data_IF_301701171760
#
_entry.id   IF_301701171760
#
_cell.length_a   1.000
_cell.length_b   1.000
_cell.length_c   1.000
_cell.angle_alpha   90.00
_cell.angle_beta   90.00
_cell.angle_gamma   90.00
#
_symmetry.space_group_name_H-M   'P 1'
#
loop_
_entity.id
_entity.type
_entity.pdbx_description
1 polymer ?
#
# COMPACT_ATOMS: atom_id res chain seq x y z
N UNK A 1 32.65 -38.03 -11.17
CA UNK A 1 32.33 -37.21 -9.84
C UNK A 1 31.48 -36.21 -10.56
N UNK A 2 31.62 -36.07 -11.83
CA UNK A 2 31.21 -35.02 -12.41
C UNK A 2 29.19 -34.75 -12.52
N UNK A 3 28.49 -36.06 -12.01
CA UNK A 3 27.20 -36.46 -12.01
C UNK A 3 26.39 -35.99 -10.62
N UNK A 4 27.18 -35.44 -9.52
CA UNK A 4 26.55 -35.35 -8.03
C UNK A 4 26.33 -34.25 -8.40
N UNK A 5 26.63 -33.21 -8.91
CA UNK A 5 26.55 -31.33 -8.60
C UNK A 5 25.22 -31.12 -9.30
N UNK A 6 24.32 -31.71 -10.03
CA UNK A 6 23.58 -31.42 -10.97
C UNK A 6 22.28 -31.11 -10.23
N UNK A 7 21.43 -31.97 -8.88
CA UNK A 7 20.59 -31.31 -7.95
C UNK A 7 20.97 -30.42 -7.11
N UNK A 8 22.22 -29.96 -7.05
CA UNK A 8 22.37 -28.63 -6.21
C UNK A 8 22.47 -27.56 -6.67
N UNK A 9 22.33 -27.68 -8.57
CA UNK A 9 22.26 -26.58 -9.21
C UNK A 9 20.78 -25.90 -9.63
N UNK A 10 19.73 -26.77 -9.25
CA UNK A 10 18.39 -27.24 -9.38
C UNK A 10 17.52 -26.46 -8.35
N UNK A 11 18.34 -26.76 -7.13
CA UNK A 11 17.50 -26.42 -5.76
C UNK A 11 17.14 -24.92 -5.82
N UNK A 12 17.28 -23.69 -6.13
CA UNK A 12 17.31 -22.57 -5.75
C UNK A 12 15.90 -22.43 -7.02
N UNK A 13 15.66 -23.23 -8.50
CA UNK A 13 14.31 -23.38 -9.03
C UNK A 13 13.19 -23.50 -8.48
N UNK A 14 13.32 -24.54 -7.52
CA UNK A 14 12.04 -25.31 -6.83
C UNK A 14 11.55 -24.14 -5.20
N UNK A 15 12.76 -23.40 -5.15
CA UNK A 15 12.65 -22.32 -3.85
C UNK A 15 12.22 -21.02 -4.15
N UNK A 16 11.23 -20.82 -4.99
CA UNK A 16 10.75 -19.38 -5.46
C UNK A 16 9.51 -19.39 -6.79
N UNK A 17 8.55 -18.76 -6.35
CA UNK A 17 8.13 -18.25 -5.13
C UNK A 17 6.52 -18.49 -4.77
N UNK A 18 6.97 -19.00 -3.43
CA UNK A 18 4.83 -18.54 -2.67
C UNK A 18 5.06 -16.98 -2.64
N UNK A 19 5.03 -15.87 -3.46
CA UNK A 19 4.88 -14.98 -3.37
C UNK A 19 3.44 -14.82 -4.17
N UNK A 20 2.61 -15.66 -4.84
CA UNK A 20 1.67 -15.96 -5.53
C UNK A 20 0.22 -15.66 -4.63
N UNK A 21 0.61 -15.85 -3.49
CA UNK A 21 -0.81 -16.35 -2.75
C UNK A 21 -1.42 -14.77 -2.46
N UNK A 22 -1.48 -13.83 -3.08
CA UNK A 22 -2.11 -12.80 -3.10
C UNK A 22 -3.81 -12.45 -2.93
N UNK A 23 -4.40 -13.13 -2.11
CA UNK A 23 -5.68 -13.21 -2.10
C UNK A 23 -6.85 -11.60 -2.64
N UNK A 24 -7.79 -12.24 -3.40
CA UNK A 24 -8.46 -10.76 -3.59
C UNK A 24 -9.38 -10.17 -2.53
N UNK A 25 -9.20 -9.52 -2.05
CA UNK A 25 -9.54 -8.57 -0.98
C UNK A 25 -11.55 -7.89 -1.75
N UNK A 26 -12.59 -8.74 -1.71
CA UNK A 26 -13.72 -7.63 -1.85
C UNK A 26 -14.57 -7.11 -0.32
N UNK A 27 -14.58 -5.54 -0.53
CA UNK A 27 -15.36 -4.80 0.62
C UNK A 27 -16.97 -4.71 0.15
N UNK A 28 -18.09 -4.85 0.56
CA UNK A 28 -18.92 -3.77 0.38
C UNK A 28 -19.17 -2.81 0.94
N UNK A 29 -18.99 -2.06 -0.25
CA UNK A 29 -19.04 -0.33 0.13
C UNK A 29 -20.49 0.32 0.67
N UNK A 30 -21.08 0.92 1.70
CA UNK A 30 -22.08 1.38 1.61
C UNK A 30 -22.86 2.19 0.98
N UNK A 31 -22.19 2.79 0.33
CA UNK A 31 -23.04 3.27 -1.00
C UNK A 31 -21.85 3.63 -2.44
N UNK A 32 -22.05 3.99 -3.55
CA UNK A 32 -21.50 3.88 -4.60
C UNK A 32 -20.50 5.42 -4.04
N UNK A 33 -19.10 5.74 -4.90
CA UNK A 33 -18.25 7.06 -5.00
C UNK A 33 -19.51 8.08 -5.52
N UNK A 34 -19.45 9.19 -5.59
CA UNK A 34 -19.74 10.28 -6.66
C UNK A 34 -18.25 10.38 -7.74
N UNK A 35 -17.64 10.20 -6.94
CA UNK A 35 -16.21 10.41 -8.47
C UNK A 35 -14.92 10.13 -7.69
N UNK A 36 -13.87 10.33 -8.01
CA UNK A 36 -12.46 9.92 -7.66
C UNK A 36 -11.64 11.22 -7.61
N UNK A 37 -12.14 12.50 -7.42
CA UNK A 37 -11.62 13.55 -7.03
C UNK A 37 -11.86 14.21 -5.69
N UNK A 38 -11.16 14.44 -4.62
CA UNK A 38 -11.33 14.55 -3.58
C UNK A 38 -11.33 15.67 -3.29
N UNK A 39 -11.00 16.75 -4.05
CA UNK A 39 -10.81 18.25 -4.33
C UNK A 39 -12.40 18.58 -4.52
N UNK A 40 -13.05 17.79 -5.52
CA UNK A 40 -14.48 17.96 -5.55
C UNK A 40 -15.36 17.18 -5.40
N UNK A 41 -15.34 16.07 -4.55
CA UNK A 41 -16.02 15.47 -3.54
C UNK A 41 -15.64 15.19 -2.28
N UNK A 42 -15.80 14.97 -0.51
CA UNK A 42 -16.17 15.09 0.65
C UNK A 42 -16.97 13.96 1.05
N UNK A 43 -17.74 13.01 0.31
CA UNK A 43 -18.45 12.26 1.13
C UNK A 43 -17.25 11.42 1.47
N UNK A 44 -17.47 10.52 2.85
CA UNK A 44 -16.73 9.45 3.32
C UNK A 44 -16.57 8.17 2.41
N UNK A 45 -18.03 8.02 1.64
CA UNK A 45 -17.45 7.14 0.39
C UNK A 45 -16.60 7.07 -0.40
N UNK A 46 -17.13 8.28 -1.22
CA UNK A 46 -15.61 8.44 -2.03
C UNK A 46 -14.33 8.65 -1.34
N UNK A 47 -13.79 9.08 -0.24
CA UNK A 47 -12.56 9.32 0.73
C UNK A 47 -12.15 7.92 0.52
N UNK A 48 -13.01 7.15 0.80
CA UNK A 48 -12.85 5.63 1.07
C UNK A 48 -12.01 4.91 -0.32
N UNK A 49 -13.09 5.02 -1.56
CA UNK A 49 -12.82 4.14 -2.68
C UNK A 49 -11.56 5.58 -3.88
N UNK A 50 -10.84 6.53 -3.18
CA UNK A 50 -10.36 7.25 -3.89
C UNK A 50 -9.53 7.75 -3.26
N UNK A 51 -9.25 8.53 -2.02
CA UNK A 51 -7.94 9.25 -1.48
C UNK A 51 -7.39 8.46 -0.95
N UNK A 52 -7.87 7.43 0.22
CA UNK A 52 -7.35 6.43 1.11
C UNK A 52 -6.46 5.09 0.30
N UNK A 53 -7.34 4.96 -0.92
CA UNK A 53 -6.82 3.67 -1.42
C UNK A 53 -5.71 3.93 -3.18
N UNK A 54 -6.02 5.20 -3.62
CA UNK A 54 -5.72 5.43 -4.82
C UNK A 54 -4.99 6.94 -5.00
N UNK A 55 -4.88 7.50 -3.83
CA UNK A 55 -3.54 8.30 -2.93
C UNK A 55 -2.99 8.19 -2.76
N UNK A 56 -1.75 9.38 -2.56
CA UNK A 56 -1.19 9.23 -1.54
C UNK A 56 -1.06 10.44 -0.56
N UNK A 57 -0.71 10.88 0.32
CA UNK A 57 -0.70 12.45 1.11
C UNK A 57 1.15 12.43 1.29
N UNK A 58 1.41 13.64 1.82
CA UNK A 58 2.51 13.64 2.21
C UNK A 58 2.93 13.09 3.41
N UNK A 59 2.28 13.20 4.38
CA UNK A 59 2.08 12.61 5.78
C UNK A 59 0.83 11.55 5.74
N UNK A 60 0.99 10.16 6.30
CA UNK A 60 0.24 9.11 6.66
C UNK A 60 0.22 9.00 7.75
N UNK A 61 -0.86 8.47 8.41
CA UNK A 61 -1.73 8.41 9.67
C UNK A 61 -1.72 6.64 9.98
N UNK A 62 -0.47 5.79 10.50
CA UNK A 62 -1.03 5.02 10.96
C UNK A 62 -1.37 4.33 12.05
N UNK A 63 -2.79 4.09 11.76
CA UNK A 63 -3.71 3.50 12.67
C UNK A 63 -3.14 2.62 13.61
N UNK A 64 -2.43 1.42 13.09
CA UNK A 64 -1.86 0.19 14.29
C UNK A 64 -0.79 1.28 15.65
N UNK A 65 -0.11 2.56 15.51
CA UNK A 65 0.73 3.07 15.84
C UNK A 65 -0.03 4.17 16.77
N UNK A 66 -1.13 4.65 16.07
CA UNK A 66 -1.31 5.52 15.73
C UNK A 66 -0.86 7.08 16.13
N UNK A 67 0.34 7.42 15.10
CA UNK A 67 1.41 8.29 14.47
C UNK A 67 0.88 8.75 13.61
N UNK A 68 1.17 9.93 12.75
CA UNK A 68 1.49 10.35 11.73
C UNK A 68 3.36 9.65 11.21
N UNK A 69 3.33 9.69 10.09
CA UNK A 69 4.34 8.91 9.33
C UNK A 69 4.98 9.45 8.39
N UNK A 70 6.07 9.76 7.77
CA UNK A 70 6.27 9.91 6.08
C UNK A 70 5.68 9.36 5.33
N UNK A 71 5.01 9.96 4.16
CA UNK A 71 4.51 9.41 3.25
C UNK A 71 5.35 10.26 1.73
N UNK A 72 4.72 10.69 1.00
CA UNK A 72 5.34 11.42 -0.18
C UNK A 72 6.21 12.80 0.18
N UNK A 73 6.04 13.02 1.24
CA UNK A 73 6.84 13.71 1.84
C UNK A 73 7.92 13.15 3.09
N UNK A 74 9.41 12.83 2.90
CA UNK A 74 10.34 12.43 2.77
C UNK A 74 10.76 13.46 4.74
N UNK A 75 10.62 14.51 4.61
CA UNK A 75 11.16 15.74 5.63
C UNK A 75 10.38 16.73 5.52
N UNK A 76 9.73 17.19 6.46
CA UNK A 76 9.00 18.74 6.68
C UNK A 76 9.67 19.59 7.62
N UNK A 77 10.11 21.05 7.09
CA UNK A 77 10.76 21.64 7.81
C UNK A 77 9.66 22.59 8.86
N UNK A 78 9.08 22.98 10.15
CA UNK A 78 7.76 23.41 10.32
C UNK A 78 8.73 24.64 10.96
N UNK A 79 8.62 26.02 10.17
CA UNK A 79 9.28 27.16 10.83
C UNK A 79 7.95 27.29 12.04
N UNK A 80 9.25 27.87 13.52
CA UNK A 80 7.94 28.68 14.47
C UNK A 80 7.55 29.64 13.88
N UNK A 81 6.38 29.61 14.04
CA UNK A 81 5.59 31.31 13.70
C UNK A 81 5.96 31.90 15.04
N UNK A 82 6.91 33.24 15.05
CA UNK A 82 6.73 34.60 16.34
C UNK A 82 6.73 35.62 15.85
#
# INVERSE_FOLDING_TARGET
MRLAALPLLLAPLFIAPMAVAATNLSVCTEASPEGFDVVQYNSLTTTNASADVLMNRLVEFDAASGKLVPSLADSGKCRPMG
#
